data_IF_999354674862
#
_entry.id   IF_999354674862
#
_cell.length_a   1.000
_cell.length_b   1.000
_cell.length_c   1.000
_cell.angle_alpha   90.00
_cell.angle_beta   90.00
_cell.angle_gamma   90.00
#
_symmetry.space_group_name_H-M   'P 1'
#
loop_
_entity.id
_entity.type
_entity.pdbx_description
1 polymer ?
#
# COMPACT_ATOMS: atom_id res chain seq x y z
N UNK A 1 -15.62 23.54 17.69
CA UNK A 1 -14.37 22.83 17.20
C UNK A 1 -14.50 21.39 17.36
N UNK A 2 -14.06 20.60 16.31
CA UNK A 2 -14.12 19.26 15.46
C UNK A 2 -13.19 18.42 15.64
N UNK A 3 -13.02 17.15 16.19
CA UNK A 3 -12.25 16.41 15.92
C UNK A 3 -11.85 15.31 15.13
N UNK A 4 -11.16 15.25 14.21
CA UNK A 4 -11.49 13.54 13.47
C UNK A 4 -9.88 12.77 13.40
N UNK A 5 -10.10 12.01 14.17
CA UNK A 5 -8.94 10.44 14.27
C UNK A 5 -9.24 9.66 13.44
N UNK A 6 -8.10 9.93 12.34
CA UNK A 6 -8.01 8.95 11.15
C UNK A 6 -9.29 9.00 10.27
N UNK A 7 -9.90 9.68 10.37
CA UNK A 7 -11.49 9.59 9.63
C UNK A 7 -11.63 8.39 8.26
N UNK A 8 -10.55 8.69 7.52
CA UNK A 8 -10.37 8.10 6.19
C UNK A 8 -9.84 6.76 6.35
N UNK A 9 -9.55 5.87 7.23
CA UNK A 9 -9.03 4.66 7.48
C UNK A 9 -9.45 3.94 6.74
N UNK A 10 -11.49 3.56 6.55
CA UNK A 10 -12.19 2.53 5.93
C UNK A 10 -12.69 3.17 4.85
N UNK A 11 -12.44 4.42 4.45
CA UNK A 11 -13.40 5.15 3.44
C UNK A 11 -12.81 4.56 1.94
N UNK A 12 -13.49 4.53 1.21
CA UNK A 12 -12.97 4.52 -0.22
C UNK A 12 -12.61 5.97 -0.90
N UNK A 13 -11.89 5.98 -2.10
CA UNK A 13 -11.20 7.48 -2.89
C UNK A 13 -12.54 8.37 -2.72
N UNK A 14 -13.53 7.96 -3.36
CA UNK A 14 -14.66 8.99 -3.69
C UNK A 14 -15.36 9.26 -2.11
N UNK A 15 -15.75 8.07 -1.41
CA UNK A 15 -16.31 8.73 0.34
C UNK A 15 -15.08 9.81 1.14
N UNK A 16 -13.74 9.49 0.78
CA UNK A 16 -12.77 10.41 1.18
C UNK A 16 -13.26 12.18 0.44
N UNK A 17 -13.44 12.07 -0.83
CA UNK A 17 -13.44 13.43 -1.22
C UNK A 17 -14.99 13.96 -0.63
N UNK A 18 -15.91 13.05 -0.52
CA UNK A 18 -17.09 13.75 -0.25
C UNK A 18 -16.69 14.14 1.22
N UNK A 19 -15.84 13.70 2.22
CA UNK A 19 -15.56 13.84 3.61
C UNK A 19 -14.98 15.54 3.80
N UNK A 20 -14.24 15.67 2.37
CA UNK A 20 -13.54 17.04 2.44
C UNK A 20 -14.41 17.84 2.30
N UNK A 21 -15.30 17.67 1.08
CA UNK A 21 -16.12 18.52 1.15
C UNK A 21 -16.82 19.05 2.05
N UNK A 22 -17.03 17.87 3.16
CA UNK A 22 -17.98 18.50 4.17
C UNK A 22 -17.23 19.14 5.32
N UNK A 23 -16.44 18.96 5.37
CA UNK A 23 -15.28 19.71 6.04
C UNK A 23 -14.79 20.96 5.84
N UNK A 24 -14.82 21.47 4.62
CA UNK A 24 -14.89 22.50 3.54
C UNK A 24 -16.21 24.01 4.24
N UNK A 25 -17.00 22.62 3.81
CA UNK A 25 -18.64 23.60 4.54
C UNK A 25 -18.43 23.56 6.06
N UNK A 26 -17.73 23.04 6.78
CA UNK A 26 -17.74 23.16 8.58
C UNK A 26 -16.76 24.52 8.41
N UNK A 27 -15.68 24.51 7.80
CA UNK A 27 -14.84 25.52 7.96
C UNK A 27 -15.10 26.73 7.69
N UNK A 28 -16.23 26.61 6.11
CA UNK A 28 -16.74 27.95 6.04
C UNK A 28 -17.79 28.46 6.74
N UNK A 29 -18.31 27.72 7.39
CA UNK A 29 -19.32 27.73 8.75
C UNK A 29 -18.20 28.99 10.38
N UNK A 30 -17.16 28.97 10.11
CA UNK A 30 -16.04 29.50 10.93
C UNK A 30 -16.24 27.86 12.34
N UNK A 31 -16.49 27.12 11.99
CA UNK A 31 -15.63 25.76 12.96
C UNK A 31 -14.70 25.16 12.48
N UNK A 32 -13.71 25.53 13.67
CA UNK A 32 -12.49 24.93 13.49
C UNK A 32 -12.39 23.11 13.57
N UNK A 33 -11.39 22.44 12.38
CA UNK A 33 -11.29 21.46 12.63
C UNK A 33 -9.95 21.20 13.27
N UNK A 34 -9.91 20.10 13.88
CA UNK A 34 -8.77 19.27 14.26
C UNK A 34 -8.29 17.98 13.35
N UNK A 35 -8.16 17.85 12.09
CA UNK A 35 -7.59 16.76 11.46
C UNK A 35 -6.54 16.03 11.37
N UNK A 36 -6.76 14.79 12.16
CA UNK A 36 -5.67 13.78 12.20
C UNK A 36 -5.12 12.31 11.11
N UNK A 37 -4.04 12.42 10.59
CA UNK A 37 -4.11 11.47 9.69
C UNK A 37 -2.33 11.24 9.36
N UNK A 38 -2.02 9.62 9.27
CA UNK A 38 -0.87 9.61 8.59
C UNK A 38 -1.04 10.02 7.82
N UNK A 39 -1.77 10.18 6.63
CA UNK A 39 -1.36 10.12 4.81
C UNK A 39 -1.05 11.77 5.02
N UNK A 40 0.33 11.31 4.41
CA UNK A 40 0.66 13.39 4.17
C UNK A 40 -0.23 13.74 2.69
N UNK A 41 -0.66 13.34 2.27
CA UNK A 41 -1.54 13.74 0.70
C UNK A 41 -3.08 14.55 1.19
N UNK A 42 -3.60 13.94 2.41
CA UNK A 42 -4.20 14.62 3.26
C UNK A 42 -4.61 15.69 3.81
N UNK A 43 -3.23 15.30 4.97
CA UNK A 43 -2.97 16.11 5.49
C UNK A 43 -2.36 17.67 4.60
N UNK A 44 -1.28 17.52 3.87
CA UNK A 44 -1.07 18.82 2.85
C UNK A 44 -2.67 19.19 1.78
N UNK A 45 -3.62 18.39 1.87
CA UNK A 45 -4.79 18.96 1.01
C UNK A 45 -5.68 19.88 2.15
N UNK A 46 -5.93 19.32 3.24
CA UNK A 46 -6.98 19.90 3.82
C UNK A 46 -6.62 21.30 4.62
N UNK A 47 -4.83 20.78 5.19
CA UNK A 47 -4.19 22.09 6.49
C UNK A 47 -3.78 23.19 5.84
N UNK A 48 -4.16 24.09 7.18
CA UNK A 48 -3.32 25.39 7.19
C UNK A 48 -2.62 25.50 7.85
N UNK A 49 -2.51 24.41 9.12
CA UNK A 49 -1.35 24.52 10.10
C UNK A 49 -0.67 23.25 10.33
N UNK A 50 0.21 22.70 10.07
CA UNK A 50 0.53 21.40 10.62
C UNK A 50 1.45 21.35 11.72
N UNK A 51 0.82 20.34 12.48
CA UNK A 51 1.63 19.51 13.75
C UNK A 51 2.29 18.37 13.61
N UNK A 52 3.46 18.81 13.62
CA UNK A 52 4.51 16.59 13.57
C UNK A 52 4.55 16.76 15.22
N UNK A 53 3.90 15.25 15.51
CA UNK A 53 4.06 14.70 16.76
C UNK A 53 4.88 13.38 16.32
N UNK A 54 5.89 13.59 17.79
CA UNK A 54 6.34 11.88 17.54
C UNK A 54 7.16 11.55 18.91
N UNK A 55 7.31 10.30 19.34
CA UNK A 55 7.12 9.61 20.48
C UNK A 55 6.23 10.01 21.73
N UNK A 56 4.98 10.91 21.52
CA UNK A 56 4.56 11.86 22.08
C UNK A 56 5.11 13.42 22.67
N UNK A 57 5.74 13.96 21.76
CA UNK A 57 6.09 14.62 21.45
C UNK A 57 6.15 15.93 20.45
N UNK A 58 5.82 17.02 20.66
CA UNK A 58 5.71 18.16 19.45
C UNK A 58 7.40 18.70 18.91
N UNK A 59 7.44 17.65 17.33
CA UNK A 59 8.66 17.96 17.06
C UNK A 59 8.66 19.54 16.06
N UNK A 60 7.84 20.13 15.50
CA UNK A 60 7.42 20.96 14.89
C UNK A 60 6.37 21.71 14.94
N UNK A 61 5.46 22.46 14.85
CA UNK A 61 3.89 23.24 14.41
C UNK A 61 4.49 24.46 13.50
N UNK A 62 3.57 24.82 12.66
CA UNK A 62 3.83 25.91 11.28
C UNK A 62 2.41 25.69 10.43
N UNK A 63 2.78 26.48 9.74
CA UNK A 63 2.20 26.85 8.27
C UNK A 63 2.03 26.11 7.60
N UNK A 64 1.33 25.49 6.66
CA UNK A 64 1.52 24.82 5.83
C UNK A 64 2.38 24.66 4.51
N UNK A 65 2.65 26.09 4.40
CA UNK A 65 3.22 26.78 3.39
C UNK A 65 4.36 26.86 3.30
N UNK A 66 4.90 26.68 4.81
CA UNK A 66 6.70 26.57 5.05
C UNK A 66 6.98 25.00 5.10
N UNK A 67 6.20 24.31 4.92
CA UNK A 67 6.83 22.73 4.86
C UNK A 67 7.13 22.77 3.41
N UNK A 68 8.35 21.91 3.25
CA UNK A 68 8.39 20.52 1.98
C UNK A 68 7.66 19.64 2.62
N UNK A 69 7.24 18.90 1.29
CA UNK A 69 6.78 17.20 1.45
C UNK A 69 8.13 16.48 2.59
N UNK A 70 9.52 16.59 1.58
CA UNK A 70 10.69 15.90 1.97
C UNK A 70 10.70 16.53 3.99
N UNK A 71 10.50 17.78 4.29
CA UNK A 71 10.67 18.01 5.44
C UNK A 71 9.90 17.26 6.20
N UNK A 72 8.46 17.28 6.26
CA UNK A 72 7.65 16.77 6.60
C UNK A 72 7.66 15.51 6.84
N UNK A 73 8.42 14.47 5.97
CA UNK A 73 8.47 13.00 6.03
C UNK A 73 9.69 13.25 7.10
N UNK A 74 10.59 13.94 6.76
CA UNK A 74 11.86 14.03 7.88
C UNK A 74 11.28 14.34 9.72
N UNK A 75 10.48 15.20 9.09
CA UNK A 75 10.37 15.41 10.92
C UNK A 75 9.73 14.19 11.22
N UNK A 76 8.71 13.77 10.34
CA UNK A 76 7.84 12.55 11.03
C UNK A 76 8.73 11.36 11.65
N UNK A 77 9.55 11.23 10.95
CA UNK A 77 10.74 9.87 10.80
C UNK A 77 11.68 10.20 11.63
N UNK A 78 12.55 11.25 11.61
CA UNK A 78 13.48 11.70 12.54
C UNK A 78 14.69 11.73 11.72
N UNK A 79 15.00 11.26 10.32
CA UNK A 79 16.31 11.21 9.53
C UNK A 79 15.88 11.72 8.15
N UNK A 80 16.72 11.89 7.47
CA UNK A 80 16.50 13.08 6.26
C UNK A 80 16.47 11.71 5.45
N UNK A 81 15.30 11.68 4.02
CA UNK A 81 14.81 10.81 3.62
C UNK A 81 15.75 10.39 2.84
N UNK A 82 17.30 10.55 2.53
CA UNK A 82 18.27 9.69 1.69
C UNK A 82 18.82 8.91 2.23
N UNK A 83 18.16 8.49 3.57
CA UNK A 83 18.84 7.31 4.18
C UNK A 83 17.67 6.10 3.98
N UNK A 84 16.49 6.61 3.53
CA UNK A 84 15.74 5.96 3.72
C UNK A 84 15.18 4.94 3.10
N UNK A 85 16.30 4.46 1.40
CA UNK A 85 15.62 3.53 0.09
C UNK A 85 16.97 3.63 -0.58
N UNK A 86 17.98 3.28 0.21
CA UNK A 86 19.22 2.81 -0.08
C UNK A 86 18.60 0.91 -0.31
N UNK A 87 17.55 0.99 -1.85
CA UNK A 87 17.86 -0.40 -2.38
C UNK A 87 19.25 -0.63 -2.93
N UNK A 88 20.01 -1.18 -2.29
CA UNK A 88 21.37 -1.77 -3.05
C UNK A 88 20.69 -2.91 -4.15
N UNK A 89 21.47 -2.33 -5.46
CA UNK A 89 20.91 -3.02 -6.74
C UNK A 89 21.35 -4.66 -6.89
N UNK A 90 20.27 -5.08 -6.32
CA UNK A 90 20.83 -6.72 -6.06
C UNK A 90 20.76 -7.26 -7.79
N UNK A 91 21.56 -7.75 -8.12
CA UNK A 91 21.82 -8.63 -9.27
C UNK A 91 20.55 -9.26 -9.64
N UNK A 92 19.91 -8.70 -10.60
CA UNK A 92 18.95 -9.91 -11.25
C UNK A 92 18.80 -10.95 -11.85
N UNK A 93 19.11 -12.18 -11.08
CA UNK A 93 18.77 -13.32 -11.91
C UNK A 93 18.09 -13.95 -12.65
N UNK A 94 18.11 -15.56 -12.57
CA UNK A 94 17.51 -16.45 -13.17
C UNK A 94 15.51 -16.25 -12.82
N UNK A 95 14.86 -16.48 -13.53
CA UNK A 95 13.62 -16.79 -13.31
C UNK A 95 13.36 -17.98 -11.90
N UNK A 96 12.27 -17.39 -10.94
CA UNK A 96 12.31 -18.22 -9.77
C UNK A 96 10.51 -19.10 -9.55
N UNK A 97 9.82 -17.47 -9.91
CA UNK A 97 8.38 -18.13 -10.06
C UNK A 97 7.90 -17.58 -11.41
N UNK A 98 7.39 -18.85 -12.18
CA UNK A 98 6.37 -18.70 -13.67
C UNK A 98 5.46 -18.98 -13.29
N UNK A 99 4.29 -18.05 -13.40
CA UNK A 99 3.09 -18.60 -13.29
C UNK A 99 2.09 -18.24 -14.88
N UNK A 100 1.42 -18.86 -15.42
CA UNK A 100 1.28 -19.27 -16.22
C UNK A 100 -0.19 -19.54 -16.80
N UNK A 101 -0.83 -18.40 -17.32
CA UNK A 101 -2.15 -18.58 -17.83
C UNK A 101 -3.24 -19.43 -16.32
N UNK A 102 -2.97 -18.60 -15.10
CA UNK A 102 -3.31 -19.37 -13.88
C UNK A 102 -4.65 -18.29 -13.63
N UNK A 103 -6.11 -19.28 -13.76
CA UNK A 103 -7.58 -19.17 -13.80
C UNK A 103 -8.23 -19.79 -12.90
N UNK A 104 -8.84 -18.71 -12.47
CA UNK A 104 -10.22 -19.14 -10.94
C UNK A 104 -11.11 -18.55 -11.57
N UNK A 105 -12.02 -19.17 -12.58
CA UNK A 105 -13.50 -19.02 -13.04
C UNK A 105 -14.08 -17.95 -12.10
N UNK A 106 -14.43 -16.89 -12.31
CA UNK A 106 -15.44 -16.06 -11.50
C UNK A 106 -14.43 -14.93 -10.77
N UNK A 107 -13.42 -14.77 -10.57
CA UNK A 107 -12.46 -14.03 -9.73
C UNK A 107 -11.13 -13.94 -10.46
N UNK A 108 -9.96 -14.47 -11.45
CA UNK A 108 -9.29 -13.94 -11.93
C UNK A 108 -9.39 -15.35 -13.34
N UNK A 109 -8.72 -14.47 -14.23
CA UNK A 109 -8.69 -14.88 -15.50
C UNK A 109 -7.14 -14.80 -16.31
N UNK A 110 -6.46 -15.70 -17.02
CA UNK A 110 -5.42 -15.95 -17.45
C UNK A 110 -4.14 -15.29 -17.08
N UNK A 111 -3.79 -14.76 -16.14
CA UNK A 111 -2.66 -13.96 -15.11
C UNK A 111 -1.71 -15.14 -15.46
N UNK A 112 -0.61 -14.46 -16.33
CA UNK A 112 0.63 -14.53 -16.19
C UNK A 112 1.80 -13.82 -16.46
N UNK A 113 2.92 -13.91 -15.57
CA UNK A 113 4.00 -13.49 -14.95
C UNK A 113 5.00 -13.84 -14.18
N UNK A 114 6.16 -13.48 -14.40
CA UNK A 114 6.96 -14.48 -13.73
C UNK A 114 8.15 -13.25 -12.76
N UNK A 115 8.56 -14.06 -11.88
CA UNK A 115 9.86 -13.46 -10.81
C UNK A 115 10.88 -13.82 -10.89
N UNK A 116 11.89 -13.00 -10.71
CA UNK A 116 13.57 -13.37 -11.09
C UNK A 116 14.28 -13.38 -9.61
N UNK A 117 14.63 -13.96 -9.54
CA UNK A 117 16.18 -13.72 -8.28
C UNK A 117 16.60 -12.47 -8.01
N UNK A 118 16.32 -11.77 -6.77
CA UNK A 118 17.06 -10.14 -6.59
C UNK A 118 15.58 -9.54 -7.20
N UNK A 119 14.57 -9.63 -7.74
CA UNK A 119 13.76 -8.53 -8.17
C UNK A 119 12.43 -8.41 -7.04
N UNK A 120 11.88 -7.46 -6.80
CA UNK A 120 10.86 -7.33 -6.50
C UNK A 120 9.39 -6.68 -7.64
N UNK A 121 8.75 -7.95 -7.39
CA UNK A 121 7.11 -7.61 -8.45
C UNK A 121 5.96 -6.70 -7.66
N UNK A 122 5.99 -5.52 -8.11
CA UNK A 122 4.87 -4.75 -7.34
C UNK A 122 3.70 -5.33 -7.77
N UNK A 123 2.53 -5.34 -7.22
CA UNK A 123 1.08 -5.84 -7.60
C UNK A 123 0.07 -4.63 -7.39
N UNK A 124 -0.87 -3.69 -8.41
CA UNK A 124 -1.26 -2.75 -8.46
C UNK A 124 -2.53 -3.02 -8.99
N UNK A 125 -3.66 -2.25 -8.39
CA UNK A 125 -4.77 -2.39 -8.52
C UNK A 125 -6.15 -1.88 -7.70
N UNK A 126 -6.94 -1.65 -8.32
CA UNK A 126 -8.29 -1.33 -7.18
C UNK A 126 -8.64 -2.67 -6.41
N UNK A 127 -9.68 -2.10 -5.23
CA UNK A 127 -9.98 -3.37 -4.14
C UNK A 127 -11.14 -3.83 -5.13
N UNK A 128 -11.17 -5.23 -5.15
CA UNK A 128 -11.87 -6.19 -5.53
C UNK A 128 -10.92 -6.56 -7.06
N UNK A 129 -9.64 -5.99 -7.27
CA UNK A 129 -9.06 -6.24 -8.86
C UNK A 129 -8.32 -8.02 -8.58
N UNK A 130 -8.52 -9.06 -7.42
CA UNK A 130 -8.22 -9.94 -7.81
C UNK A 130 -6.90 -10.14 -7.12
N UNK A 131 -6.17 -9.29 -6.70
CA UNK A 131 -4.54 -9.58 -6.23
C UNK A 131 -4.46 -10.55 -5.50
N UNK A 132 -5.00 -10.11 -4.45
CA UNK A 132 -5.32 -11.18 -3.04
C UNK A 132 -5.60 -12.52 -3.42
N UNK A 133 -6.60 -12.91 -4.21
CA UNK A 133 -6.96 -14.10 -4.68
C UNK A 133 -6.14 -14.75 -5.69
N UNK A 134 -4.87 -14.09 -6.51
CA UNK A 134 -3.84 -14.66 -7.25
C UNK A 134 -3.00 -14.91 -6.18
N UNK A 135 -2.32 -14.22 -5.16
CA UNK A 135 -1.21 -14.56 -4.21
C UNK A 135 -2.36 -15.39 -3.31
N UNK A 136 -3.14 -15.88 -2.90
CA UNK A 136 -3.84 -17.35 -2.77
C UNK A 136 -3.58 -18.25 -3.22
N UNK A 137 -4.26 -18.23 -4.00
CA UNK A 137 -4.02 -19.48 -5.53
C UNK A 137 -2.48 -20.15 -5.78
N UNK A 138 -1.63 -18.80 -5.85
CA UNK A 138 -0.26 -19.41 -5.70
C UNK A 138 0.35 -19.98 -4.49
N UNK A 139 -0.08 -19.30 -3.57
CA UNK A 139 0.73 -19.70 -1.87
C UNK A 139 -0.13 -21.62 -1.78
N UNK A 140 -1.52 -21.48 -2.84
CA UNK A 140 -1.93 -22.57 -2.15
C UNK A 140 -2.65 -22.98 -1.33
N UNK A 141 -3.37 -21.59 -0.79
CA UNK A 141 -4.87 -21.61 0.17
C UNK A 141 -6.04 -21.95 -0.54
N UNK A 142 -6.40 -21.75 -1.58
CA UNK A 142 -7.29 -21.47 -2.68
C UNK A 142 -6.44 -22.10 -3.69
N UNK A 143 -7.94 -23.13 -4.42
CA UNK A 143 -7.95 -23.57 -5.43
C UNK A 143 -8.04 -22.90 -6.99
N UNK A 144 -7.15 -23.43 -7.82
CA UNK A 144 -7.89 -22.73 -9.25
C UNK A 144 -8.08 -23.67 -10.64
N UNK A 145 -9.19 -23.23 -11.17
CA UNK A 145 -9.31 -24.26 -12.41
C UNK A 145 -8.27 -24.77 -13.59
N UNK A 146 -7.60 -23.78 -14.01
CA UNK A 146 -6.59 -24.09 -15.42
C UNK A 146 -5.22 -23.14 -14.65
N UNK A 147 -4.55 -23.75 -15.50
CA UNK A 147 -3.06 -22.49 -15.46
C UNK A 147 -1.94 -23.62 -14.63
N UNK A 148 -1.09 -23.06 -14.68
CA UNK A 148 0.00 -23.49 -13.49
C UNK A 148 1.13 -22.44 -12.85
N UNK A 149 1.94 -23.05 -11.82
CA UNK A 149 2.85 -22.38 -11.10
C UNK A 149 3.51 -22.98 -10.93
N UNK A 150 5.01 -22.75 -11.75
CA UNK A 150 6.67 -22.86 -11.39
C UNK A 150 7.38 -22.51 -10.55
N UNK A 151 8.03 -23.26 -9.18
CA UNK A 151 9.24 -22.36 -8.41
C UNK A 151 10.32 -23.07 -9.27
N UNK A 152 11.78 -22.51 -9.00
CA UNK A 152 12.66 -22.99 -10.04
C UNK A 152 12.15 -24.20 -10.78
N UNK A 153 11.99 -23.50 -11.64
CA UNK A 153 11.53 -24.72 -13.08
C UNK A 153 10.33 -25.80 -12.70
N UNK A 154 9.92 -25.87 -11.40
CA UNK A 154 9.64 -27.19 -11.17
C UNK A 154 7.62 -27.09 -10.56
N UNK A 155 6.93 -27.45 -10.55
CA UNK A 155 5.77 -26.91 -10.55
C UNK A 155 4.92 -27.73 -9.43
N UNK A 156 4.29 -26.27 -8.53
CA UNK A 156 3.92 -26.24 -6.77
C UNK A 156 2.68 -27.29 -7.34
N UNK A 157 2.27 -27.98 -6.04
CA UNK A 157 0.67 -28.20 -6.22
C UNK A 157 -0.33 -26.89 -5.82
N UNK A 158 -0.80 -26.71 -6.53
CA UNK A 158 -1.78 -25.98 -6.40
C UNK A 158 -2.99 -26.78 -5.13
N UNK A 159 -3.63 -25.99 -4.38
CA UNK A 159 -4.13 -26.19 -3.51
C UNK A 159 -3.49 -26.71 -2.11
N UNK A 160 -2.39 -26.49 -1.83
CA UNK A 160 -1.45 -27.50 -0.89
C UNK A 160 -0.27 -26.12 -0.14
N UNK A 161 -0.77 -25.64 0.67
CA UNK A 161 -0.05 -24.51 1.41
C UNK A 161 1.48 -25.24 1.89
N UNK A 162 1.33 -26.08 2.27
CA UNK A 162 2.62 -26.89 3.15
C UNK A 162 3.79 -27.58 1.62
N UNK A 163 2.85 -27.65 0.46
CA UNK A 163 3.48 -27.68 -0.99
C UNK A 163 4.31 -26.49 -1.03
N UNK A 164 3.88 -25.68 -1.28
CA UNK A 164 4.45 -24.06 -1.24
C UNK A 164 5.36 -23.37 -0.23
N UNK A 165 4.87 -24.09 0.92
CA UNK A 165 6.22 -23.85 1.96
C UNK A 165 7.46 -24.06 2.03
N UNK A 166 6.94 -25.75 1.70
CA UNK A 166 8.21 -26.89 1.48
C UNK A 166 9.49 -26.00 0.65
N UNK A 167 8.18 -25.80 -0.72
CA UNK A 167 9.41 -25.68 -1.67
C UNK A 167 9.76 -23.75 -1.46
N UNK A 168 9.63 -23.08 -0.91
CA UNK A 168 10.13 -21.77 -0.56
C UNK A 168 9.57 -20.68 -0.92
N UNK A 169 8.19 -20.76 -0.85
CA UNK A 169 7.13 -19.86 -0.76
C UNK A 169 6.43 -19.21 0.58
#
# INVERSE_FOLDING_TARGET
VIIMDEPTSSLSESETETLFGVIKKLTDQNIAVVYISHKLDEVLYLSDRITVIRDGKNIVSRDKSEFTQEQLIASMIGRPLQHLYQKEQAEIGDVMLDVQNLTRKGVFEDISFTVRKGEVVGFFGLVGAGRSEIMRAIFGVDKYGSGQVLLDGKRLRGGDPAAAISAGI
#
